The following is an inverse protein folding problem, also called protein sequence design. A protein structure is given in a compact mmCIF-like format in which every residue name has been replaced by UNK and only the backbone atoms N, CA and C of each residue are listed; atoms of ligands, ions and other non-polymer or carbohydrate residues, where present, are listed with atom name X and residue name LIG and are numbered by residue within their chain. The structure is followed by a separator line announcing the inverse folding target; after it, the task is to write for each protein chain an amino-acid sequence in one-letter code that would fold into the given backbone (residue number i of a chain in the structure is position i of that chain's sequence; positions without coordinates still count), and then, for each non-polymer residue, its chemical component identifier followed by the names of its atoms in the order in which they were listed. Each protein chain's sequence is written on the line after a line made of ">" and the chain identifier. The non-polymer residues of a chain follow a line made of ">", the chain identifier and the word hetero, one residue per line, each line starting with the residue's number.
data_IF_424912029035
#
_entry.id   IF_424912029035
#
_cell.length_a   1.000
_cell.length_b   1.000
_cell.length_c   1.000
_cell.angle_alpha   90.00
_cell.angle_beta   90.00
_cell.angle_gamma   90.00
#
_symmetry.space_group_name_H-M   'P 1'
#
loop_
_entity.id
_entity.type
_entity.pdbx_description
1 polymer ?
#
# COMPACT_ATOMS: atom_id res chain seq x y z
N UNK A 1 34.21 58.51 2.77
CA UNK A 1 33.82 57.74 1.82
C UNK A 1 33.59 56.36 2.19
N UNK A 2 34.65 55.59 3.14
CA UNK A 2 35.02 54.45 3.28
C UNK A 2 34.03 53.78 4.24
N UNK A 3 33.44 54.45 5.40
CA UNK A 3 32.61 53.79 6.33
C UNK A 3 31.05 53.78 5.59
N UNK A 4 30.68 54.33 4.49
CA UNK A 4 29.30 53.84 4.25
C UNK A 4 29.48 52.67 3.15
N UNK A 5 30.70 52.45 2.25
CA UNK A 5 30.98 51.39 1.83
C UNK A 5 31.32 50.25 2.34
N UNK A 6 31.87 49.77 3.77
CA UNK A 6 32.11 49.04 4.53
C UNK A 6 30.61 48.09 5.08
N UNK A 7 29.84 49.48 5.51
CA UNK A 7 28.18 49.44 6.14
C UNK A 7 27.48 47.87 5.14
N UNK A 8 27.17 48.80 3.65
CA UNK A 8 27.16 48.58 3.04
C UNK A 8 27.59 46.49 2.34
N UNK A 9 29.12 46.81 2.14
CA UNK A 9 29.47 45.22 2.56
C UNK A 9 28.99 44.50 3.12
N UNK A 10 29.15 44.73 4.62
CA UNK A 10 28.53 43.91 5.45
C UNK A 10 26.94 43.69 5.77
N UNK A 11 26.32 44.49 5.25
CA UNK A 11 24.46 44.46 4.99
C UNK A 11 25.09 42.95 3.87
N UNK A 12 25.43 43.11 2.88
CA UNK A 12 25.27 42.32 1.18
C UNK A 12 25.52 40.93 1.94
N UNK A 13 26.57 40.86 2.89
CA UNK A 13 27.21 39.53 3.23
C UNK A 13 25.90 38.80 4.58
N UNK A 14 25.60 39.51 5.24
CA UNK A 14 24.76 38.87 6.31
C UNK A 14 23.33 38.79 5.40
N UNK A 15 22.91 39.11 4.18
CA UNK A 15 21.82 38.81 3.29
C UNK A 15 22.22 37.78 2.34
N UNK A 16 23.24 37.08 2.02
CA UNK A 16 23.85 36.52 1.19
C UNK A 16 24.18 35.06 2.18
N UNK A 17 24.43 34.90 3.40
CA UNK A 17 24.37 33.65 4.53
C UNK A 17 22.71 33.46 4.80
N UNK A 18 22.26 34.48 4.55
CA UNK A 18 20.91 34.24 4.99
C UNK A 18 20.10 33.50 4.27
N UNK A 19 20.41 33.79 2.43
CA UNK A 19 19.59 33.66 1.81
C UNK A 19 20.14 31.81 1.73
N UNK A 20 21.65 31.69 1.81
CA UNK A 20 22.40 30.32 1.39
C UNK A 20 21.73 29.01 2.65
N UNK A 21 21.37 29.99 3.80
CA UNK A 21 20.85 29.02 5.14
C UNK A 21 19.84 28.58 4.78
N UNK A 22 18.52 29.34 3.99
CA UNK A 22 17.24 29.14 3.95
C UNK A 22 16.84 28.31 2.45
N UNK A 23 17.96 28.18 1.85
CA UNK A 23 18.12 27.33 0.41
C UNK A 23 18.66 26.11 1.19
N UNK A 24 19.68 25.69 2.46
CA UNK A 24 19.62 24.92 2.64
C UNK A 24 18.54 24.17 3.62
N UNK A 25 18.09 24.61 4.67
CA UNK A 25 16.95 24.37 5.10
C UNK A 25 15.41 23.84 4.17
N UNK A 26 15.38 24.57 3.36
CA UNK A 26 14.55 24.03 1.88
C UNK A 26 14.92 22.66 1.47
N UNK A 27 16.25 22.78 1.24
CA UNK A 27 16.40 21.44 0.48
C UNK A 27 16.98 20.26 1.63
N UNK A 28 16.97 20.49 2.53
CA UNK A 28 16.78 19.23 3.70
C UNK A 28 15.12 18.74 4.06
N UNK A 29 14.34 20.01 4.21
CA UNK A 29 13.07 19.95 4.19
C UNK A 29 12.49 18.86 2.90
N UNK A 30 12.92 19.39 2.10
CA UNK A 30 12.34 18.65 0.78
C UNK A 30 12.85 16.66 0.58
N UNK A 31 14.10 16.79 1.22
CA UNK A 31 14.91 15.49 0.73
C UNK A 31 14.03 14.84 1.79
N UNK A 32 14.08 14.69 3.39
CA UNK A 32 13.32 14.43 3.90
C UNK A 32 12.20 14.01 4.14
N UNK A 33 11.36 14.88 3.34
CA UNK A 33 9.80 14.76 2.44
C UNK A 33 9.18 13.29 1.87
N UNK A 34 10.72 13.42 0.61
CA UNK A 34 10.77 12.72 -0.21
C UNK A 34 10.95 11.24 0.15
N UNK A 35 12.09 11.61 1.15
CA UNK A 35 12.46 9.90 1.92
C UNK A 35 11.35 9.36 2.92
N UNK A 36 10.52 9.95 3.43
CA UNK A 36 9.43 9.78 4.12
C UNK A 36 8.41 9.30 3.16
N UNK A 37 8.09 9.67 2.12
CA UNK A 37 7.01 9.65 1.45
C UNK A 37 7.26 8.37 0.84
N UNK A 38 8.47 7.86 0.44
CA UNK A 38 8.86 6.38 -0.16
C UNK A 38 8.90 5.65 0.91
N UNK A 39 9.40 6.10 2.06
CA UNK A 39 9.03 4.98 3.20
C UNK A 39 7.80 4.29 3.94
N UNK A 40 6.80 5.49 3.57
CA UNK A 40 5.27 5.20 3.44
C UNK A 40 4.95 4.30 2.60
N UNK A 41 5.16 4.51 1.73
CA UNK A 41 4.77 3.86 0.35
C UNK A 41 5.24 2.58 0.12
N UNK A 42 6.77 1.99 0.29
CA UNK A 42 7.09 1.12 0.78
C UNK A 42 6.26 0.05 1.96
N UNK A 43 6.18 0.74 2.94
CA UNK A 43 5.24 -0.02 3.97
C UNK A 43 3.81 -0.60 3.41
N UNK A 44 3.01 0.72 2.71
CA UNK A 44 1.75 0.10 2.57
C UNK A 44 2.20 -0.66 1.23
N UNK A 45 2.61 -0.94 0.29
CA UNK A 45 2.78 -1.94 -0.99
C UNK A 45 2.78 -3.40 -0.16
N UNK A 46 3.98 -3.00 1.16
CA UNK A 46 4.27 -4.43 2.08
C UNK A 46 2.78 -4.84 2.23
N UNK A 47 1.88 -4.26 3.10
CA UNK A 47 1.02 -4.18 3.60
C UNK A 47 -0.08 -5.15 3.04
N UNK A 48 -0.15 -4.31 1.86
CA UNK A 48 -1.07 -5.26 0.60
C UNK A 48 -0.93 -6.06 0.34
N UNK A 49 0.52 -6.51 -0.02
CA UNK A 49 0.78 -8.01 -0.46
C UNK A 49 0.99 -8.93 0.48
N UNK A 50 0.89 -9.12 2.31
CA UNK A 50 0.59 -9.10 3.31
C UNK A 50 -0.80 -9.94 3.23
N UNK A 51 -1.85 -8.35 2.96
CA UNK A 51 -3.22 -8.87 3.10
C UNK A 51 -3.66 -10.12 1.53
N UNK A 52 -2.80 -9.60 0.50
CA UNK A 52 -3.45 -10.29 -0.62
C UNK A 52 -3.00 -11.84 -0.50
N UNK A 53 -1.49 -12.27 -0.07
CA UNK A 53 -1.34 -13.34 0.81
C UNK A 53 -2.43 -13.87 1.30
N UNK A 54 -3.04 -13.43 2.68
CA UNK A 54 -3.77 -13.77 3.47
C UNK A 54 -5.07 -13.85 3.36
N UNK A 55 -5.95 -13.49 2.27
CA UNK A 55 -6.83 -13.72 1.48
C UNK A 55 -6.46 -15.49 0.78
N UNK A 56 -7.07 -16.45 2.28
CA UNK A 56 -7.23 -17.67 1.39
C UNK A 56 -8.49 -16.98 0.26
N UNK A 57 -8.02 -17.76 -0.72
CA UNK A 57 -8.90 -18.04 -2.15
C UNK A 57 -10.02 -18.63 -1.59
N UNK A 58 -11.23 -18.64 -1.90
CA UNK A 58 -12.35 -19.37 -1.70
C UNK A 58 -12.17 -20.76 -2.88
N UNK A 59 -12.52 -21.53 -1.86
CA UNK A 59 -11.78 -22.97 -2.03
C UNK A 59 -12.98 -23.08 -3.39
N UNK A 60 -12.64 -23.30 -4.21
CA UNK A 60 -13.62 -23.53 -5.40
C UNK A 60 -14.84 -25.02 -5.48
N UNK A 61 -14.09 -25.73 -4.24
CA UNK A 61 -15.07 -27.14 -3.93
C UNK A 61 -15.04 -26.53 -2.04
N UNK A 62 -14.87 -25.88 -1.51
CA UNK A 62 -15.97 -25.53 -0.23
C UNK A 62 -16.86 -26.46 -0.16
N UNK A 63 -16.64 -27.54 0.59
CA UNK A 63 -17.70 -28.62 1.14
C UNK A 63 -18.61 -29.32 0.07
N UNK A 64 -18.70 -28.96 -1.24
CA UNK A 64 -20.07 -29.76 -2.41
C UNK A 64 -18.86 -30.78 -3.25
N UNK A 65 -19.15 -31.92 -3.28
CA UNK A 65 -19.15 -32.91 -4.11
C UNK A 65 -19.49 -32.11 -4.88
N UNK A 66 -19.37 -32.32 -6.85
CA UNK A 66 -19.43 -32.06 -7.99
C UNK A 66 -20.60 -33.18 -8.14
N UNK A 67 -22.11 -32.93 -8.20
CA UNK A 67 -22.99 -33.91 -7.78
C UNK A 67 -23.10 -34.91 -8.86
N UNK A 68 -22.86 -35.83 -8.01
CA UNK A 68 -22.75 -37.34 -8.98
C UNK A 68 -23.74 -37.42 -9.90
N UNK A 69 -23.75 -37.29 -11.08
CA UNK A 69 -24.91 -37.78 -12.14
C UNK A 69 -25.02 -39.52 -12.43
N UNK A 70 -26.25 -39.75 -12.19
CA UNK A 70 -25.97 -41.25 -12.49
C UNK A 70 -25.96 -41.74 -13.50
N UNK A 71 -25.33 -42.75 -13.92
CA UNK A 71 -25.19 -43.03 -15.45
C UNK A 71 -25.72 -44.25 -16.25
N UNK A 72 -26.35 -44.54 -15.53
CA UNK A 72 -27.12 -45.91 -15.69
C UNK A 72 -28.47 -46.29 -14.80
N UNK A 73 -29.34 -47.15 -15.60
CA UNK A 73 -30.82 -46.95 -14.41
C UNK A 73 -32.17 -46.14 -14.39
N UNK A 74 -33.46 -46.33 -14.13
CA UNK A 74 -34.31 -45.78 -13.98
C UNK A 74 -34.29 -44.15 -13.74
N UNK A 75 -33.17 -43.53 -13.02
CA UNK A 75 -32.69 -42.59 -12.78
C UNK A 75 -31.41 -41.91 -13.30
N UNK A 76 -31.10 -42.65 -14.31
CA UNK A 76 -30.15 -42.20 -15.11
C UNK A 76 -30.41 -40.70 -15.50
N UNK A 77 -29.04 -39.44 -15.84
CA UNK A 77 -29.39 -38.21 -15.88
C UNK A 77 -29.49 -37.47 -14.80
N UNK A 78 -29.86 -38.29 -13.31
CA UNK A 78 -30.67 -37.16 -12.36
C UNK A 78 -29.11 -37.21 -11.83
N UNK A 79 -29.10 -35.49 -11.04
CA UNK A 79 -27.66 -35.34 -9.86
C UNK A 79 -28.60 -35.94 -8.46
N UNK A 80 -27.56 -36.61 -7.82
CA UNK A 80 -27.58 -37.36 -6.57
C UNK A 80 -27.44 -35.98 -5.36
N UNK A 81 -28.32 -35.76 -4.76
CA UNK A 81 -28.57 -34.59 -4.18
C UNK A 81 -26.98 -33.88 -3.80
N UNK A 82 -26.51 -32.64 -4.02
CA UNK A 82 -25.49 -31.40 -3.21
C UNK A 82 -25.38 -32.13 -2.11
N UNK A 83 -25.04 -32.39 -1.36
CA UNK A 83 -24.51 -31.98 0.27
C UNK A 83 -24.36 -31.29 0.82
N UNK A 84 -25.52 -30.28 1.16
CA UNK A 84 -25.69 -28.84 1.69
C UNK A 84 -24.92 -29.62 3.48
N UNK A 85 -24.56 -28.71 4.04
CA UNK A 85 -24.72 -28.36 5.48
C UNK A 85 -25.32 -27.46 5.71
N UNK A 86 -26.13 -28.09 6.20
CA UNK A 86 -27.58 -26.90 7.46
C UNK A 86 -27.15 -26.26 8.29
N UNK A 87 -27.00 -24.75 8.66
CA UNK A 87 -26.51 -23.94 9.25
C UNK A 87 -27.15 -24.31 10.49
N UNK A 88 -28.55 -24.73 10.78
CA UNK A 88 -29.39 -25.29 11.78
C UNK A 88 -29.60 -26.41 12.58
N UNK A 89 -28.15 -27.10 11.94
CA UNK A 89 -27.75 -28.71 13.22
C UNK A 89 -26.36 -28.56 13.04
N UNK A 90 -26.06 -28.15 14.55
CA UNK A 90 -24.89 -28.13 15.21
C UNK A 90 -24.94 -29.70 15.88
#
# INVERSE_FOLDING_TARGET
>A
MEKKTLHLHAGLYKELKSRLKKKGDVMIKRHTHLLNEFSRKKSEAKLIQQLQRSVKAVDANANGTSGYTIKEGKNAGKVLNHIRKNPNKL
#
